data_IF_425212620546
#
_entry.id   IF_425212620546
#
_cell.length_a   1.000
_cell.length_b   1.000
_cell.length_c   1.000
_cell.angle_alpha   90.00
_cell.angle_beta   90.00
_cell.angle_gamma   90.00
#
_symmetry.space_group_name_H-M   'P 1'
#
loop_
_entity.id
_entity.type
_entity.pdbx_description
1 polymer ?
#
# COMPACT_ATOMS: atom_id res chain seq x y z
N UNK A 1 -59.69 15.34 7.32
CA UNK A 1 -58.02 15.33 7.52
C UNK A 1 -57.28 16.66 7.54
N UNK A 2 -57.28 17.14 9.00
CA UNK A 2 -56.91 18.33 9.42
C UNK A 2 -55.55 18.63 8.32
N UNK A 3 -55.47 19.45 7.86
CA UNK A 3 -54.10 20.02 6.76
C UNK A 3 -52.91 20.59 7.76
N UNK A 4 -53.45 20.31 9.38
CA UNK A 4 -51.80 20.79 10.22
C UNK A 4 -51.17 22.27 9.49
N UNK A 5 -51.73 23.37 9.00
CA UNK A 5 -51.48 24.36 8.67
C UNK A 5 -51.92 25.67 9.71
N UNK A 6 -51.23 26.80 8.75
CA UNK A 6 -51.99 28.07 9.60
C UNK A 6 -53.23 28.56 9.70
N UNK A 7 -53.89 27.96 8.60
CA UNK A 7 -55.30 28.37 8.57
C UNK A 7 -56.45 27.22 9.36
N UNK A 8 -56.04 25.97 9.42
CA UNK A 8 -56.51 25.23 10.80
C UNK A 8 -55.90 25.55 12.15
N UNK A 9 -55.04 26.12 12.60
CA UNK A 9 -54.58 26.58 13.85
C UNK A 9 -55.83 27.82 14.00
N UNK A 10 -56.49 28.93 13.15
CA UNK A 10 -56.71 29.75 12.95
C UNK A 10 -58.42 29.39 13.34
N UNK A 11 -59.02 28.26 12.31
CA UNK A 11 -60.23 27.44 12.30
C UNK A 11 -60.29 26.78 13.98
N UNK A 12 -59.30 26.86 14.24
CA UNK A 12 -59.24 25.62 15.64
C UNK A 12 -59.38 27.24 16.83
N UNK A 13 -58.75 28.10 16.46
CA UNK A 13 -59.35 29.32 17.67
C UNK A 13 -57.61 29.68 18.48
N UNK A 14 -56.55 29.06 17.54
CA UNK A 14 -55.20 29.66 17.99
C UNK A 14 -54.56 30.58 17.50
N UNK A 15 -54.05 31.93 18.72
CA UNK A 15 -53.90 33.09 18.02
C UNK A 15 -52.58 32.78 17.31
N UNK A 16 -52.62 32.89 16.68
CA UNK A 16 -51.91 32.43 15.02
C UNK A 16 -50.82 33.85 15.22
N UNK A 17 -52.07 35.03 15.70
CA UNK A 17 -51.25 36.70 15.67
C UNK A 17 -49.84 36.73 16.74
N UNK A 18 -49.99 35.58 18.09
CA UNK A 18 -49.54 35.92 18.85
C UNK A 18 -47.71 34.79 18.69
N UNK A 19 -47.60 34.10 17.14
CA UNK A 19 -46.95 32.83 16.96
C UNK A 19 -45.43 34.33 16.79
N UNK A 20 -44.29 33.92 17.15
CA UNK A 20 -43.15 34.61 16.62
C UNK A 20 -43.06 33.78 15.06
N UNK A 21 -42.66 35.07 13.90
CA UNK A 21 -42.09 35.26 13.05
C UNK A 21 -41.55 34.05 12.04
N UNK A 22 -40.81 33.54 12.64
CA UNK A 22 -40.18 32.52 12.43
C UNK A 22 -41.08 31.24 12.10
N UNK A 23 -42.03 30.68 13.60
CA UNK A 23 -42.93 29.60 13.55
C UNK A 23 -43.97 29.52 12.32
N UNK A 24 -44.49 31.03 12.21
CA UNK A 24 -45.42 31.42 11.45
C UNK A 24 -44.62 31.18 9.85
N UNK A 25 -43.47 31.22 9.64
CA UNK A 25 -42.88 30.61 8.01
C UNK A 25 -42.97 29.19 8.33
N UNK A 26 -42.15 28.66 9.43
CA UNK A 26 -41.93 27.53 9.11
C UNK A 26 -43.53 26.67 9.17
N UNK A 27 -44.54 27.01 9.55
CA UNK A 27 -45.78 26.65 9.34
C UNK A 27 -46.10 26.54 8.10
N UNK A 28 -46.03 28.06 7.03
CA UNK A 28 -46.42 27.92 5.92
C UNK A 28 -45.66 27.18 5.04
N UNK A 29 -44.22 26.98 5.38
CA UNK A 29 -43.72 25.69 4.52
C UNK A 29 -43.62 24.70 4.69
N UNK A 30 -44.40 24.22 5.68
CA UNK A 30 -44.70 22.93 5.98
C UNK A 30 -46.01 22.46 5.06
N UNK A 31 -47.12 23.69 4.99
CA UNK A 31 -48.20 23.84 4.52
C UNK A 31 -47.90 23.64 3.02
N UNK A 32 -47.19 24.36 1.98
CA UNK A 32 -46.37 24.56 0.93
C UNK A 32 -46.44 23.49 0.42
N UNK A 33 -45.35 22.55 1.16
CA UNK A 33 -44.21 21.47 0.95
C UNK A 33 -45.41 20.34 0.98
N UNK A 34 -46.71 20.09 1.66
CA UNK A 34 -47.76 19.07 1.34
C UNK A 34 -48.58 19.92 0.20
N UNK A 35 -48.61 20.91 -0.25
CA UNK A 35 -49.48 21.07 -1.44
C UNK A 35 -48.30 20.83 -2.61
N UNK A 36 -47.58 21.13 -2.73
CA UNK A 36 -46.46 20.94 -3.84
C UNK A 36 -46.60 19.05 -3.83
N UNK A 37 -46.88 18.03 -2.88
CA UNK A 37 -46.57 16.84 -3.13
C UNK A 37 -45.96 16.12 -2.07
N UNK A 38 -45.42 16.68 -1.08
CA UNK A 38 -44.65 16.11 0.11
C UNK A 38 -45.26 15.68 0.75
N UNK A 39 -45.04 13.75 1.00
CA UNK A 39 -45.86 13.31 2.32
C UNK A 39 -45.17 13.17 3.39
N UNK A 40 -44.07 13.65 3.60
CA UNK A 40 -43.34 13.50 4.95
C UNK A 40 -42.67 12.16 5.09
N UNK A 41 -42.78 11.15 3.74
CA UNK A 41 -41.42 9.97 4.16
C UNK A 41 -41.32 10.23 2.27
N UNK A 42 -41.89 10.77 1.37
CA UNK A 42 -41.42 10.78 0.11
C UNK A 42 -42.44 11.56 -0.87
N UNK A 43 -42.22 11.89 -1.97
CA UNK A 43 -42.76 12.40 -2.89
C UNK A 43 -44.36 11.63 -3.71
N UNK A 44 -45.02 12.23 -3.57
CA UNK A 44 -46.42 12.22 -4.71
C UNK A 44 -45.93 12.25 -6.10
N UNK A 45 -46.81 11.21 -6.75
CA UNK A 45 -46.07 10.75 -8.39
C UNK A 45 -46.01 11.97 -9.41
N UNK A 46 -47.07 13.16 -8.83
CA UNK A 46 -47.55 14.29 -9.24
C UNK A 46 -47.30 15.79 -8.78
N UNK A 47 -46.12 15.44 -8.21
CA UNK A 47 -45.34 16.25 -7.25
C UNK A 47 -44.25 17.23 -7.72
N UNK A 48 -44.70 18.70 -7.07
CA UNK A 48 -44.12 19.90 -8.05
C UNK A 48 -42.44 20.14 -7.23
N UNK A 49 -41.55 19.70 -8.16
CA UNK A 49 -40.14 19.39 -7.12
C UNK A 49 -39.39 20.96 -6.96
N UNK A 50 -40.00 22.05 -8.35
CA UNK A 50 -39.91 22.81 -8.09
C UNK A 50 -40.35 23.98 -6.97
N UNK A 51 -41.20 23.86 -6.59
CA UNK A 51 -41.71 24.39 -5.64
C UNK A 51 -41.07 23.93 -4.29
N UNK A 52 -41.16 22.55 -4.20
CA UNK A 52 -40.56 21.93 -3.27
C UNK A 52 -38.83 22.60 -2.75
N UNK A 53 -38.21 22.13 -4.01
CA UNK A 53 -37.23 23.07 -3.93
C UNK A 53 -36.73 24.51 -3.62
N UNK A 54 -37.39 25.09 -3.81
CA UNK A 54 -37.58 26.78 -3.32
C UNK A 54 -37.85 26.77 -1.89
N UNK A 55 -39.05 26.40 -1.30
CA UNK A 55 -38.91 25.90 0.13
C UNK A 55 -38.57 25.60 0.81
N UNK A 56 -37.58 24.69 0.48
CA UNK A 56 -36.76 23.57 1.18
C UNK A 56 -35.56 24.60 1.15
N UNK A 57 -35.18 26.23 -0.08
CA UNK A 57 -33.89 26.46 -0.16
C UNK A 57 -34.16 27.54 0.77
N UNK A 58 -35.53 27.94 1.13
CA UNK A 58 -35.81 29.31 1.99
C UNK A 58 -35.01 29.66 3.19
N UNK A 59 -35.39 30.26 3.85
CA UNK A 59 -34.60 30.66 5.32
C UNK A 59 -34.81 30.01 6.09
N UNK A 60 -35.72 29.17 6.17
CA UNK A 60 -36.11 28.20 7.48
C UNK A 60 -35.48 26.50 6.87
N UNK A 61 -34.65 26.57 5.62
CA UNK A 61 -34.48 25.16 5.24
C UNK A 61 -32.67 25.37 4.97
N UNK A 62 -32.27 25.54 6.17
CA UNK A 62 -30.80 25.53 6.72
C UNK A 62 -30.30 24.03 7.25
N UNK A 63 -31.29 23.17 6.37
CA UNK A 63 -30.94 21.43 6.18
C UNK A 63 -30.22 21.27 4.97
N UNK A 64 -30.74 22.32 3.84
CA UNK A 64 -30.23 21.67 2.62
C UNK A 64 -28.99 22.50 2.49
N UNK A 65 -28.40 23.90 2.63
CA UNK A 65 -27.24 24.11 2.88
C UNK A 65 -26.06 23.25 3.21
N UNK A 66 -25.41 22.46 2.25
CA UNK A 66 -24.22 21.17 2.18
C UNK A 66 -25.25 20.34 1.67
N UNK A 67 -26.17 20.28 1.36
CA UNK A 67 -26.75 18.88 1.23
C UNK A 67 -27.28 19.09 -0.92
N UNK A 68 -27.65 19.98 -1.03
CA UNK A 68 -27.48 20.29 -2.47
C UNK A 68 -26.67 21.50 -3.08
N UNK A 69 -26.12 20.95 -4.17
CA UNK A 69 -25.15 22.12 -4.88
C UNK A 69 -25.96 23.15 -5.51
N UNK A 70 -25.85 24.73 -4.98
CA UNK A 70 -26.66 25.85 -5.80
C UNK A 70 -27.27 25.80 -6.97
N UNK A 71 -26.90 24.88 -8.05
CA UNK A 71 -27.36 24.95 -9.29
C UNK A 71 -28.23 23.42 -9.11
N UNK A 72 -28.91 22.79 -8.01
CA UNK A 72 -29.20 21.95 -8.04
C UNK A 72 -28.98 20.65 -9.32
N UNK A 73 -27.79 20.55 -9.34
CA UNK A 73 -26.99 19.49 -10.25
C UNK A 73 -26.27 18.35 -9.56
N UNK A 74 -26.17 18.41 -8.27
CA UNK A 74 -25.36 17.42 -7.52
C UNK A 74 -26.20 17.88 -5.78
N UNK A 75 -26.20 16.70 -4.94
CA UNK A 75 -26.59 16.28 -4.18
C UNK A 75 -25.76 15.58 -3.15
N UNK A 76 -25.02 15.91 -1.92
CA UNK A 76 -24.37 15.01 -0.92
C UNK A 76 -25.30 14.39 0.25
N UNK A 77 -25.23 13.08 0.24
CA UNK A 77 -25.83 12.92 1.49
C UNK A 77 -24.94 12.41 2.20
N UNK A 78 -24.50 12.72 3.70
CA UNK A 78 -23.45 12.23 4.74
C UNK A 78 -24.33 11.28 5.46
N UNK A 79 -23.91 9.81 5.31
CA UNK A 79 -24.13 8.59 6.27
C UNK A 79 -22.93 8.45 7.45
N UNK A 80 -23.44 8.48 8.93
CA UNK A 80 -22.74 8.20 9.84
C UNK A 80 -22.50 6.76 10.11
N UNK A 81 -21.53 5.99 10.43
CA UNK A 81 -22.07 4.32 10.85
C UNK A 81 -21.53 4.19 12.30
N UNK A 82 -21.52 3.16 13.07
CA UNK A 82 -20.61 3.43 14.34
C UNK A 82 -20.05 1.38 13.75
N UNK A 83 -19.84 1.17 12.79
CA UNK A 83 -19.78 -0.37 12.41
C UNK A 83 -17.92 -0.63 12.22
N UNK A 84 -17.70 0.53 12.00
CA UNK A 84 -16.10 0.38 12.21
C UNK A 84 -15.76 0.51 10.65
N UNK A 85 -14.32 0.88 10.18
CA UNK A 85 -13.48 0.62 8.85
C UNK A 85 -14.02 -0.48 8.19
N UNK A 86 -14.61 -1.66 8.57
CA UNK A 86 -14.47 -2.73 7.80
C UNK A 86 -16.74 -2.34 7.60
N UNK A 87 -16.99 -2.27 8.11
CA UNK A 87 -18.65 -2.15 8.18
C UNK A 87 -18.67 -1.05 7.12
N UNK A 88 -18.15 0.55 7.56
CA UNK A 88 -18.24 1.55 6.30
C UNK A 88 -18.00 0.89 5.54
N UNK A 89 -16.99 -0.09 4.66
CA UNK A 89 -16.16 -0.38 3.55
C UNK A 89 -17.70 -1.21 3.15
N UNK A 90 -18.35 -2.16 3.79
CA UNK A 90 -19.68 -3.38 3.35
C UNK A 90 -21.12 -2.27 3.16
N UNK A 91 -20.94 -0.88 4.03
CA UNK A 91 -22.45 -0.31 4.13
C UNK A 91 -21.77 0.61 2.70
N UNK A 92 -20.84 1.15 1.82
CA UNK A 92 -20.59 1.58 0.83
C UNK A 92 -20.62 1.12 -0.15
N UNK A 93 -20.04 -0.53 -0.32
CA UNK A 93 -20.63 -1.48 -1.62
C UNK A 93 -22.23 -1.61 -1.38
N UNK A 94 -22.87 -2.07 -0.33
CA UNK A 94 -24.51 -1.94 -0.33
C UNK A 94 -25.12 -0.74 -1.15
N UNK A 95 -24.77 0.64 -1.06
CA UNK A 95 -24.65 1.62 -1.34
C UNK A 95 -24.87 1.92 -3.26
N UNK A 96 -23.47 1.55 -3.49
CA UNK A 96 -23.26 1.28 -4.71
C UNK A 96 -23.63 0.45 -5.47
N UNK A 97 -24.15 -0.97 -4.81
CA UNK A 97 -24.71 -2.07 -5.54
C UNK A 97 -26.60 -0.87 -5.47
N UNK A 98 -27.11 -0.93 -4.70
CA UNK A 98 -28.51 -0.07 -4.63
C UNK A 98 -28.37 1.29 -5.56
N UNK A 99 -27.77 1.70 -6.25
CA UNK A 99 -27.74 3.00 -6.63
C UNK A 99 -27.29 3.31 -7.98
N UNK A 100 -26.86 2.03 -8.25
CA UNK A 100 -26.40 1.50 -9.68
C UNK A 100 -27.49 1.34 -10.87
N UNK A 101 -28.77 1.24 -10.17
CA UNK A 101 -30.18 1.22 -11.28
C UNK A 101 -30.28 3.03 -11.44
N UNK A 102 -29.86 4.13 -10.48
CA UNK A 102 -29.86 5.22 -10.43
C UNK A 102 -28.89 5.89 -12.02
N UNK A 103 -27.84 5.22 -12.15
CA UNK A 103 -26.83 5.49 -13.34
C UNK A 103 -27.60 5.19 -14.28
N UNK A 104 -28.32 4.50 -14.72
CA UNK A 104 -29.12 3.84 -15.69
C UNK A 104 -30.04 5.41 -16.19
N UNK A 105 -30.26 5.90 -15.47
CA UNK A 105 -31.34 6.88 -15.59
C UNK A 105 -30.51 8.10 -15.93
N UNK A 106 -28.94 8.33 -16.22
CA UNK A 106 -28.14 9.25 -16.24
C UNK A 106 -27.63 9.95 -15.11
N UNK A 107 -27.97 9.54 -13.71
CA UNK A 107 -27.37 10.18 -12.93
C UNK A 107 -26.45 9.62 -12.30
N UNK A 108 -25.19 10.36 -12.01
CA UNK A 108 -24.16 9.68 -11.39
C UNK A 108 -24.24 10.03 -10.30
N UNK A 109 -23.58 8.73 -9.31
CA UNK A 109 -23.61 8.47 -8.32
C UNK A 109 -22.43 7.72 -7.44
N UNK A 110 -21.52 8.82 -7.32
CA UNK A 110 -20.38 8.85 -6.35
C UNK A 110 -20.31 8.25 -4.57
N UNK A 111 -20.05 7.15 -4.30
CA UNK A 111 -19.94 6.69 -2.88
C UNK A 111 -18.25 6.68 -2.40
N UNK A 112 -18.70 8.00 -1.49
CA UNK A 112 -16.76 8.06 -0.92
C UNK A 112 -17.11 8.06 0.59
N UNK A 113 -15.83 7.56 0.93
CA UNK A 113 -15.15 6.85 2.55
C UNK A 113 -13.96 7.11 2.64
N UNK A 114 -13.24 7.66 3.74
CA UNK A 114 -12.19 7.46 4.17
C UNK A 114 -11.55 6.29 4.33
N UNK A 115 -12.27 5.69 4.87
CA UNK A 115 -12.03 4.08 5.04
C UNK A 115 -11.48 3.70 3.51
N UNK A 116 -12.49 3.77 2.34
CA UNK A 116 -12.46 3.19 1.04
C UNK A 116 -11.14 3.75 0.57
N UNK A 117 -11.19 5.08 0.42
CA UNK A 117 -10.23 5.46 0.34
C UNK A 117 -8.93 4.67 0.63
N UNK A 118 -8.56 4.91 1.85
CA UNK A 118 -7.59 4.29 2.62
C UNK A 118 -7.62 2.83 1.71
N UNK A 119 -8.39 1.72 1.74
CA UNK A 119 -8.40 0.36 1.42
C UNK A 119 -7.70 0.28 -0.10
N UNK A 120 -9.04 1.05 -1.09
CA UNK A 120 -8.59 1.38 -2.24
C UNK A 120 -6.78 1.94 -2.57
N UNK A 121 -6.38 3.10 -1.77
CA UNK A 121 -4.61 2.86 -1.81
C UNK A 121 -3.93 1.91 -1.75
N UNK A 122 -4.57 1.48 -0.70
CA UNK A 122 -3.69 0.18 0.31
C UNK A 122 -3.65 -1.38 -0.76
N UNK A 123 -4.42 -1.23 -1.51
CA UNK A 123 -4.52 -2.30 -2.67
C UNK A 123 -4.25 -2.34 -4.07
N UNK A 124 -3.95 -0.76 -4.03
CA UNK A 124 -3.16 -0.38 -5.58
C UNK A 124 -1.69 -0.47 -5.23
N UNK A 125 -1.17 0.20 -3.69
CA UNK A 125 0.16 0.09 -3.26
C UNK A 125 0.49 -1.43 -2.98
N UNK A 126 -0.36 -2.29 -2.49
CA UNK A 126 -0.08 -3.76 -2.41
C UNK A 126 0.66 -4.03 -3.60
N UNK A 127 -0.70 -4.18 -4.41
CA UNK A 127 -0.96 -4.80 -6.35
C UNK A 127 0.77 -4.31 -6.89
N UNK A 128 0.83 -2.92 -6.99
CA UNK A 128 1.80 -2.33 -7.42
C UNK A 128 3.60 -2.79 -6.76
N UNK A 129 3.46 -3.10 -5.58
CA UNK A 129 4.44 -3.14 -5.01
C UNK A 129 5.00 -4.93 -5.65
N UNK A 130 3.89 -5.76 -4.90
CA UNK A 130 3.66 -7.07 -5.71
C UNK A 130 4.50 -7.71 -7.14
N UNK A 131 4.06 -6.84 -7.74
CA UNK A 131 4.22 -6.21 -9.28
C UNK A 131 6.10 -6.16 -9.12
N UNK A 132 6.67 -4.81 -8.46
CA UNK A 132 7.51 -4.36 -8.58
C UNK A 132 8.73 -5.33 -8.04
N UNK A 133 8.09 -6.04 -6.83
CA UNK A 133 9.05 -7.11 -5.97
C UNK A 133 9.26 -8.52 -7.59
N UNK A 134 8.41 -9.33 -8.01
CA UNK A 134 8.39 -9.64 -8.67
C UNK A 134 9.07 -9.53 -10.01
N UNK A 135 9.29 -8.26 -10.62
CA UNK A 135 10.08 -7.67 -11.79
C UNK A 135 11.51 -7.70 -11.48
N UNK A 136 11.96 -6.76 -10.24
CA UNK A 136 13.08 -6.62 -10.24
C UNK A 136 13.52 -7.89 -9.29
N UNK A 137 13.19 -9.06 -8.54
CA UNK A 137 13.54 -10.37 -8.29
C UNK A 137 13.97 -11.16 -9.83
N UNK A 138 13.02 -10.93 -10.48
CA UNK A 138 13.17 -11.88 -11.93
C UNK A 138 14.00 -10.72 -12.90
N UNK A 139 14.30 -9.63 -12.98
CA UNK A 139 15.09 -9.20 -13.61
C UNK A 139 16.86 -9.23 -13.47
N UNK A 140 17.08 -9.03 -11.95
CA UNK A 140 17.95 -9.34 -11.00
C UNK A 140 18.50 -10.80 -11.47
N UNK A 141 17.90 -11.44 -11.06
CA UNK A 141 17.99 -13.14 -11.75
C UNK A 141 18.65 -13.78 -12.86
N UNK A 142 17.54 -12.58 -13.83
CA UNK A 142 18.35 -12.85 -15.47
C UNK A 142 19.33 -12.11 -15.68
N UNK A 143 19.30 -11.10 -15.28
CA UNK A 143 20.44 -10.25 -15.30
C UNK A 143 22.00 -11.20 -14.57
N UNK A 144 21.89 -11.17 -13.21
CA UNK A 144 22.72 -12.11 -12.76
C UNK A 144 23.42 -13.46 -13.16
N UNK A 145 22.51 -14.27 -13.86
CA UNK A 145 22.40 -15.72 -14.73
C UNK A 145 22.95 -15.29 -15.99
N UNK A 146 22.43 -14.35 -16.58
CA UNK A 146 23.34 -13.88 -17.51
C UNK A 146 24.11 -13.31 -17.85
N UNK A 147 24.66 -12.51 -16.69
CA UNK A 147 26.41 -12.58 -16.44
C UNK A 147 27.23 -13.01 -16.02
N UNK A 148 26.96 -14.35 -15.15
CA UNK A 148 27.67 -15.13 -14.93
C UNK A 148 27.59 -16.21 -15.83
N UNK A 149 26.38 -16.85 -16.83
CA UNK A 149 26.86 -17.28 -18.14
C UNK A 149 27.74 -16.79 -19.24
N UNK A 150 27.73 -15.08 -19.39
CA UNK A 150 28.66 -14.89 -20.26
C UNK A 150 29.75 -14.88 -20.05
N UNK A 151 30.37 -14.33 -18.76
CA UNK A 151 31.61 -13.97 -18.24
C UNK A 151 32.09 -15.32 -17.70
N UNK A 152 31.45 -16.34 -17.29
CA UNK A 152 32.00 -16.99 -16.34
C UNK A 152 31.58 -18.71 -16.75
N UNK A 153 30.38 -18.91 -17.24
CA UNK A 153 30.16 -20.24 -17.93
C UNK A 153 29.32 -20.65 -17.02
N UNK A 154 28.86 -20.25 -15.53
CA UNK A 154 28.28 -20.89 -14.36
C UNK A 154 27.30 -20.11 -14.46
N UNK A 155 26.22 -20.68 -14.70
CA UNK A 155 24.82 -19.89 -14.83
C UNK A 155 23.97 -19.99 -13.13
N UNK A 156 24.69 -21.29 -12.16
CA UNK A 156 24.45 -21.44 -11.15
C UNK A 156 25.05 -20.40 -9.80
N UNK A 157 26.06 -19.96 -10.36
CA UNK A 157 26.29 -18.76 -9.46
C UNK A 157 25.59 -17.59 -9.70
N UNK A 158 24.39 -16.85 -10.45
CA UNK A 158 23.79 -16.18 -10.60
C UNK A 158 22.29 -16.14 -9.58
N UNK A 159 22.11 -17.63 -9.64
CA UNK A 159 21.19 -18.21 -8.43
C UNK A 159 21.44 -17.83 -7.29
N UNK A 160 22.87 -18.47 -6.88
CA UNK A 160 23.40 -18.27 -5.84
C UNK A 160 23.52 -16.68 -4.90
N UNK A 161 24.42 -16.21 -6.23
CA UNK A 161 24.20 -14.57 -5.69
C UNK A 161 22.99 -14.12 -5.09
N UNK A 162 21.96 -14.52 -5.87
CA UNK A 162 20.73 -13.56 -5.71
C UNK A 162 19.77 -14.33 -4.41
N UNK A 163 20.45 -15.08 -3.99
CA UNK A 163 19.93 -15.80 -2.35
C UNK A 163 19.55 -14.72 -1.24
N UNK A 164 20.70 -13.74 -1.06
CA UNK A 164 20.40 -13.07 0.21
C UNK A 164 19.44 -11.93 0.00
N UNK A 165 18.62 -11.60 -1.45
CA UNK A 165 17.53 -10.97 -1.44
C UNK A 165 16.34 -11.90 -1.53
N UNK A 166 16.47 -12.93 -2.08
CA UNK A 166 15.25 -13.64 -1.60
C UNK A 166 15.02 -14.74 -0.50
N UNK A 167 15.81 -14.17 0.39
CA UNK A 167 15.86 -14.52 1.67
C UNK A 167 15.22 -13.45 2.58
N UNK A 168 15.97 -12.62 2.34
CA UNK A 168 15.46 -11.03 2.80
C UNK A 168 13.81 -10.66 2.86
N UNK A 169 13.55 -10.81 1.39
CA UNK A 169 12.30 -10.19 1.29
C UNK A 169 10.91 -10.79 2.11
N UNK A 170 11.26 -12.18 2.29
CA UNK A 170 10.32 -13.25 3.43
C UNK A 170 10.43 -12.58 4.62
N UNK A 171 11.53 -12.65 5.07
CA UNK A 171 12.21 -12.60 6.82
C UNK A 171 11.51 -11.02 6.72
N UNK A 172 11.71 -9.98 6.39
CA UNK A 172 11.40 -8.78 6.58
C UNK A 172 9.72 -8.74 6.50
N UNK A 173 8.98 -9.06 5.10
CA UNK A 173 7.60 -8.90 5.30
C UNK A 173 6.87 -10.46 6.64
N UNK A 174 7.64 -11.07 6.73
CA UNK A 174 7.26 -12.19 7.92
C UNK A 174 7.40 -11.40 9.16
N UNK A 175 8.36 -10.43 9.72
CA UNK A 175 8.81 -10.29 10.76
C UNK A 175 7.83 -9.09 10.85
N UNK A 176 7.30 -8.30 9.83
CA UNK A 176 6.40 -7.19 10.14
C UNK A 176 5.09 -7.71 10.20
N UNK A 177 4.72 -9.15 9.81
CA UNK A 177 3.21 -9.38 10.30
C UNK A 177 3.28 -9.62 11.52
N UNK A 178 4.14 -10.73 11.86
CA UNK A 178 5.13 -11.00 13.47
C UNK A 178 4.92 -9.87 14.46
N UNK A 179 5.34 -9.08 14.20
CA UNK A 179 5.31 -7.41 14.85
C UNK A 179 4.38 -7.15 14.83
N UNK A 180 3.12 -7.54 14.08
CA UNK A 180 2.04 -6.64 14.19
C UNK A 180 2.13 -4.63 13.74
N UNK A 181 3.10 -4.89 12.52
CA UNK A 181 3.43 -3.57 11.87
C UNK A 181 2.28 -3.88 10.95
N UNK A 182 1.68 -2.43 10.63
CA UNK A 182 0.74 -1.76 9.66
C UNK A 182 1.66 -1.77 7.99
N UNK A 183 0.93 -2.42 6.87
CA UNK A 183 1.84 -2.14 5.60
C UNK A 183 1.00 -0.68 5.49
N UNK A 184 1.83 -0.25 4.80
CA UNK A 184 1.76 1.58 4.22
C UNK A 184 2.57 2.17 3.24
N UNK A 185 2.43 3.24 2.67
CA UNK A 185 2.84 3.53 1.79
C UNK A 185 4.59 3.54 1.77
N UNK A 186 5.51 3.78 3.02
CA UNK A 186 6.49 3.54 3.16
C UNK A 186 6.60 2.03 3.30
N UNK A 187 6.56 1.53 4.16
CA UNK A 187 6.71 0.03 4.87
C UNK A 187 6.54 -1.04 3.60
N UNK A 188 5.74 -0.37 2.57
CA UNK A 188 5.89 -1.23 0.84
C UNK A 188 6.62 -1.02 0.67
N UNK A 189 7.40 -0.20 0.49
CA UNK A 189 8.99 0.10 -0.58
C UNK A 189 10.37 -0.84 0.08
N UNK A 190 10.02 -1.56 1.39
CA UNK A 190 11.02 -2.07 1.65
C UNK A 190 11.18 -3.18 1.17
N UNK A 191 10.43 -4.10 0.44
CA UNK A 191 10.97 -5.55 -0.12
C UNK A 191 11.62 -5.08 -1.37
N UNK A 192 11.41 -4.01 -2.04
CA UNK A 192 12.20 -3.40 -3.04
C UNK A 192 13.82 -2.79 -2.47
N UNK A 193 14.16 -2.52 -1.27
CA UNK A 193 15.13 -2.07 -0.61
C UNK A 193 15.95 -3.23 -0.67
N UNK A 194 14.97 -4.17 0.45
CA UNK A 194 15.43 -5.28 0.61
C UNK A 194 16.45 -5.99 -0.88
N UNK A 195 15.64 -6.04 -1.72
CA UNK A 195 16.66 -6.31 -3.08
C UNK A 195 17.77 -5.59 -3.37
N UNK A 196 17.62 -4.29 -3.20
CA UNK A 196 18.83 -3.38 -3.63
C UNK A 196 20.19 -3.63 -2.36
N UNK A 197 19.77 -4.41 -1.37
CA UNK A 197 20.95 -4.36 -0.16
C UNK A 197 21.08 -6.16 -0.33
N UNK A 198 20.71 -6.79 -0.71
CA UNK A 198 20.86 -8.42 -0.50
C UNK A 198 21.55 -8.75 -1.92
N UNK A 199 21.35 -7.99 -2.76
CA UNK A 199 21.78 -8.30 -4.29
C UNK A 199 23.34 -7.62 -4.59
N UNK A 200 23.88 -6.90 -4.13
CA UNK A 200 24.93 -6.26 -3.50
C UNK A 200 25.80 -7.43 -2.83
N UNK A 201 25.37 -7.38 -2.16
CA UNK A 201 25.79 -8.22 -0.87
C UNK A 201 26.41 -9.62 -1.52
N UNK A 202 25.39 -10.29 -2.00
CA UNK A 202 26.06 -11.45 -3.04
C UNK A 202 26.90 -11.61 -3.96
N UNK A 203 26.77 -10.04 -5.17
CA UNK A 203 27.61 -10.19 -5.85
C UNK A 203 29.02 -9.59 -4.92
N UNK A 204 29.21 -8.98 -4.31
CA UNK A 204 30.35 -8.99 -3.28
C UNK A 204 31.11 -10.26 -2.87
N UNK A 205 30.50 -11.04 -2.40
CA UNK A 205 30.83 -12.80 -1.70
C UNK A 205 31.20 -13.03 -2.64
N UNK A 206 30.18 -13.45 -3.59
CA UNK A 206 30.07 -14.99 -4.98
C UNK A 206 31.31 -14.10 -5.85
N UNK A 207 31.71 -12.91 -5.98
CA UNK A 207 33.10 -12.89 -6.59
C UNK A 207 34.47 -12.73 -6.51
N UNK A 208 34.48 -12.63 -4.92
CA UNK A 208 35.45 -12.75 -4.10
C UNK A 208 35.73 -14.15 -4.01
N UNK A 209 34.69 -15.24 -3.85
CA UNK A 209 34.94 -16.43 -3.61
C UNK A 209 35.61 -17.33 -4.97
N UNK A 210 34.81 -16.58 -5.90
CA UNK A 210 35.29 -16.82 -7.75
C UNK A 210 36.62 -16.58 -7.61
N UNK A 211 37.17 -15.28 -6.91
CA UNK A 211 38.57 -14.82 -7.56
C UNK A 211 39.36 -15.84 -6.33
N UNK A 212 39.02 -16.47 -5.47
CA UNK A 212 40.00 -16.86 -4.13
C UNK A 212 40.09 -18.04 -4.13
N UNK A 213 39.16 -19.12 -5.28
CA UNK A 213 38.91 -20.32 -5.33
C UNK A 213 40.18 -20.97 -6.68
N UNK A 214 40.45 -19.85 -7.43
CA UNK A 214 41.89 -20.19 -7.77
C UNK A 214 42.72 -20.85 -7.55
N UNK A 215 42.99 -22.18 -7.72
CA UNK A 215 44.16 -22.94 -7.14
C UNK A 215 43.33 -24.17 -6.55
N UNK A 216 41.96 -24.32 -6.14
CA UNK A 216 40.81 -25.72 -6.17
C UNK A 216 41.13 -26.04 -4.37
N UNK A 217 41.32 -25.42 -3.50
CA UNK A 217 41.36 -24.66 -2.08
C UNK A 217 39.97 -24.11 -1.64
N UNK A 218 38.68 -25.16 -1.55
CA UNK A 218 37.47 -24.57 -1.20
C UNK A 218 37.33 -23.62 0.20
N UNK A 219 37.96 -24.77 1.04
CA UNK A 219 38.05 -23.80 2.35
C UNK A 219 39.23 -22.58 2.51
N UNK A 220 40.18 -22.60 1.87
CA UNK A 220 40.93 -21.49 1.76
C UNK A 220 40.18 -20.54 1.21
N UNK A 221 39.55 -20.62 0.48
CA UNK A 221 38.83 -19.55 -0.77
C UNK A 221 37.64 -19.38 0.06
N UNK A 222 36.91 -19.83 0.61
CA UNK A 222 35.83 -19.16 1.50
C UNK A 222 36.02 -18.51 3.04
N UNK A 223 37.36 -18.96 3.61
CA UNK A 223 38.03 -17.71 4.34
C UNK A 223 38.65 -16.78 4.24
N UNK A 224 39.38 -17.04 3.01
CA UNK A 224 39.35 -15.43 2.42
C UNK A 224 38.48 -14.14 2.31
N UNK A 225 37.43 -15.30 1.54
CA UNK A 225 36.34 -14.29 1.32
C UNK A 225 35.94 -13.89 2.39
N UNK A 226 34.86 -14.22 3.62
CA UNK A 226 34.51 -13.88 4.72
C UNK A 226 35.74 -13.16 5.72
N UNK A 227 37.02 -12.87 5.34
CA UNK A 227 37.91 -12.36 6.55
C UNK A 227 38.32 -10.93 5.67
N UNK A 228 37.97 -10.47 4.32
CA UNK A 228 38.19 -9.34 3.95
C UNK A 228 36.60 -9.24 3.54
N UNK A 229 36.40 -9.77 2.67
CA UNK A 229 34.92 -8.81 1.86
C UNK A 229 33.88 -9.17 2.83
N UNK A 230 33.51 -10.21 3.79
CA UNK A 230 32.90 -10.45 4.76
C UNK A 230 33.12 -9.35 5.69
N UNK A 231 34.07 -9.18 6.01
CA UNK A 231 34.25 -7.90 7.16
C UNK A 231 33.99 -6.63 6.37
N UNK A 232 34.35 -6.15 4.96
CA UNK A 232 33.65 -5.09 4.42
C UNK A 232 32.71 -5.32 4.76
N UNK A 233 31.60 -5.73 3.90
CA UNK A 233 29.98 -6.20 4.29
C UNK A 233 29.40 -5.94 5.70
N UNK A 234 29.99 -6.40 6.85
CA UNK A 234 29.43 -6.19 7.97
C UNK A 234 29.99 -4.71 8.56
N UNK A 235 30.85 -3.97 8.04
CA UNK A 235 31.05 -2.82 8.40
C UNK A 235 30.03 -1.79 7.08
N UNK A 236 29.87 -2.05 5.89
CA UNK A 236 28.48 -1.75 5.16
C UNK A 236 27.62 -1.54 6.21
N UNK A 237 27.13 -2.91 6.24
CA UNK A 237 25.75 -2.99 7.02
C UNK A 237 25.35 -2.23 8.57
N UNK A 238 26.64 -2.01 9.65
CA UNK A 238 26.70 -1.35 10.50
C UNK A 238 26.49 0.14 9.95
N UNK A 239 27.10 0.54 9.10
CA UNK A 239 27.18 2.13 8.83
C UNK A 239 25.78 2.48 7.95
N UNK A 240 25.08 1.60 7.56
CA UNK A 240 24.13 1.85 6.66
C UNK A 240 23.00 1.61 7.81
N UNK A 241 23.19 0.36 8.00
CA UNK A 241 22.12 0.26 9.37
C UNK A 241 21.85 0.86 10.44
N UNK A 242 23.07 1.51 10.99
CA UNK A 242 22.89 2.60 11.94
C UNK A 242 21.63 3.89 11.07
N UNK A 243 22.48 4.30 10.16
CA UNK A 243 21.81 5.30 9.59
C UNK A 243 20.27 5.23 9.57
N UNK A 244 19.87 3.80 8.93
CA UNK A 244 18.28 3.99 9.22
C UNK A 244 17.93 4.14 10.77
N UNK A 245 18.54 2.97 11.50
CA UNK A 245 18.22 3.11 12.50
C UNK A 245 18.06 4.47 13.65
N UNK A 246 18.73 5.57 13.23
CA UNK A 246 18.48 7.14 13.47
C UNK A 246 16.74 7.21 13.40
N UNK A 247 16.60 6.68 12.54
CA UNK A 247 14.99 6.99 12.16
C UNK A 247 13.59 6.92 13.41
N UNK A 248 14.26 5.85 13.82
CA UNK A 248 13.54 5.13 15.41
C UNK A 248 13.65 6.27 16.39
N UNK A 249 14.14 7.37 16.10
CA UNK A 249 13.80 8.65 16.83
C UNK A 249 12.92 9.32 16.37
N UNK A 250 12.13 9.04 15.71
CA UNK A 250 11.13 10.12 14.90
C UNK A 250 10.08 10.06 15.83
N UNK A 251 9.59 10.91 16.17
CA UNK A 251 7.75 11.08 16.55
C UNK A 251 6.79 10.98 15.94
N UNK A 252 7.57 10.62 14.54
CA UNK A 252 6.22 10.37 13.35
C UNK A 252 6.11 8.66 13.31
N UNK A 253 5.01 7.94 13.74
CA UNK A 253 5.93 6.16 13.82
C UNK A 253 6.21 5.35 12.26
N UNK A 254 5.34 5.90 11.46
CA UNK A 254 5.43 5.33 10.11
C UNK A 254 6.90 5.18 9.94
N UNK A 255 7.70 6.65 10.75
CA UNK A 255 9.32 7.07 9.77
C UNK A 255 10.14 6.20 10.92
N UNK A 256 9.47 5.87 12.05
CA UNK A 256 10.64 5.23 13.15
C UNK A 256 10.32 3.31 12.83
N UNK A 257 8.91 3.28 12.16
CA UNK A 257 8.72 1.85 12.04
C UNK A 257 10.10 1.36 10.16
N UNK A 258 9.78 2.34 9.40
CA UNK A 258 10.28 2.53 7.99
C UNK A 258 12.27 2.37 8.46
N UNK A 259 12.11 3.20 9.52
CA UNK A 259 13.71 2.62 10.34
C UNK A 259 14.54 1.58 10.52
N UNK A 260 13.40 1.25 11.88
CA UNK A 260 13.55 0.17 12.87
C UNK A 260 13.60 -0.98 11.32
N UNK A 261 12.87 -1.35 10.54
CA UNK A 261 12.31 -2.54 9.55
C UNK A 261 13.36 -2.37 8.44
N UNK A 262 14.07 -1.50 8.02
CA UNK A 262 14.98 -1.38 6.82
C UNK A 262 16.25 -1.67 7.34
N UNK A 263 16.35 -1.27 8.95
CA UNK A 263 18.03 -1.70 9.25
C UNK A 263 17.72 -3.57 9.81
N UNK A 264 16.71 -3.53 10.69
CA UNK A 264 16.10 -5.24 10.66
C UNK A 264 16.60 -6.01 8.87
N UNK A 265 16.44 -5.24 7.75
CA UNK A 265 16.62 -5.68 6.17
C UNK A 265 17.74 -6.10 5.43
N UNK A 266 19.00 -4.68 6.08
CA UNK A 266 20.10 -4.77 6.05
C UNK A 266 20.82 -6.27 6.93
N UNK A 267 20.20 -6.33 7.87
CA UNK A 267 20.72 -7.59 9.40
C UNK A 267 20.28 -8.89 8.27
N UNK A 268 18.97 -8.83 7.98
CA UNK A 268 18.94 -9.88 7.58
C UNK A 268 19.56 -10.19 5.92
N UNK A 269 19.65 -8.80 4.95
CA UNK A 269 20.44 -9.49 3.77
C UNK A 269 21.87 -10.29 4.08
N UNK A 270 22.77 -9.11 5.19
CA UNK A 270 23.75 -9.57 5.79
C UNK A 270 24.34 -11.23 6.28
N UNK A 271 22.75 -11.43 6.95
CA UNK A 271 22.50 -13.08 7.93
C UNK A 271 22.70 -13.89 6.60
N UNK A 272 22.01 -13.65 6.17
CA UNK A 272 21.69 -14.41 4.34
C UNK A 272 22.82 -14.83 3.55
N UNK A 273 23.70 -13.69 3.60
CA UNK A 273 24.96 -13.44 2.35
C UNK A 273 25.78 -14.42 3.04
N UNK A 274 25.83 -13.86 4.92
CA UNK A 274 27.47 -14.44 5.44
C UNK A 274 27.07 -16.16 5.65
N UNK A 275 25.96 -16.71 5.43
CA UNK A 275 25.56 -17.85 6.08
C UNK A 275 24.76 -19.03 5.15
N UNK A 276 23.93 -18.46 4.50
CA UNK A 276 23.33 -19.07 3.42
C UNK A 276 23.97 -19.49 1.79
N UNK A 277 24.18 -18.02 1.56
CA UNK A 277 24.82 -17.89 0.15
C UNK A 277 26.68 -18.53 0.20
N UNK A 278 26.92 -18.30 1.57
CA UNK A 278 28.64 -18.71 1.64
C UNK A 278 28.06 -20.34 1.50
N UNK A 279 27.20 -20.74 1.79
CA UNK A 279 27.31 -22.56 2.48
C UNK A 279 27.06 -23.16 0.90
N UNK A 280 26.32 -22.21 0.24
CA UNK A 280 26.13 -22.42 -1.40
C UNK A 280 27.00 -22.32 -2.12
N UNK A 281 28.19 -21.74 -1.94
CA UNK A 281 29.29 -21.50 -2.68
C UNK A 281 30.12 -22.81 -1.96
N UNK A 282 30.11 -22.95 -0.92
CA UNK A 282 31.37 -24.17 -0.59
C UNK A 282 31.00 -25.16 -1.01
N UNK A 283 29.10 -25.68 -1.05
CA UNK A 283 28.44 -26.79 -1.70
C UNK A 283 28.84 -26.71 -3.48
N UNK A 284 28.64 -25.79 -4.06
CA UNK A 284 28.76 -25.60 -5.29
C UNK A 284 30.62 -25.54 -5.54
N UNK A 285 31.48 -25.29 -5.38
CA UNK A 285 32.70 -24.73 -5.18
C UNK A 285 33.37 -26.99 -5.05
N UNK A 286 33.04 -26.98 -4.01
CA UNK A 286 33.69 -28.54 -3.88
C UNK A 286 32.88 -29.45 -4.71
N UNK A 287 31.74 -29.33 -5.66
CA UNK A 287 31.25 -29.97 -6.61
C UNK A 287 31.84 -29.62 -7.56
N UNK A 288 32.71 -28.72 -8.03
CA UNK A 288 33.18 -28.11 -8.95
C UNK A 288 34.46 -28.63 -9.29
N UNK A 289 35.35 -28.39 -7.97
CA UNK A 289 36.35 -28.91 -7.96
C UNK A 289 36.42 -30.81 -8.23
N UNK A 290 35.28 -31.35 -7.57
CA UNK A 290 35.10 -32.82 -7.57
C UNK A 290 34.91 -33.03 -9.25
N UNK A 291 34.29 -32.25 -9.94
CA UNK A 291 34.08 -32.44 -11.14
C UNK A 291 35.64 -32.79 -12.28
N UNK A 292 36.55 -31.64 -12.40
CA UNK A 292 37.52 -31.11 -12.79
C UNK A 292 38.78 -31.25 -11.82
N UNK A 293 39.31 -32.63 -11.17
CA UNK A 293 40.30 -33.20 -10.89
C UNK A 293 41.25 -32.73 -11.77
N UNK A 294 42.16 -32.28 -11.22
CA UNK A 294 43.98 -31.89 -12.27
C UNK A 294 44.23 -31.03 -13.07
N UNK A 295 42.69 -29.99 -13.28
CA UNK A 295 43.54 -28.24 -13.62
C UNK A 295 43.76 -27.73 -12.71
N UNK A 296 45.40 -27.35 -12.68
CA UNK A 296 45.34 -26.36 -11.56
C UNK A 296 45.05 -24.55 -12.03
N UNK A 297 44.50 -24.92 -13.13
CA UNK A 297 43.16 -23.91 -13.68
C UNK A 297 41.45 -24.63 -13.45
N UNK A 298 41.00 -24.55 -12.37
CA UNK A 298 39.69 -23.80 -11.51
C UNK A 298 40.01 -22.50 -12.12
N UNK A 299 41.03 -21.94 -13.36
CA UNK A 299 40.38 -20.87 -13.70
C UNK A 299 39.40 -20.59 -14.45
N UNK A 300 38.04 -20.27 -13.72
CA UNK A 300 37.14 -19.36 -14.70
C UNK A 300 37.49 -18.50 -15.59
N UNK A 301 38.08 -18.49 -16.90
CA UNK A 301 38.55 -17.67 -17.67
C UNK A 301 37.41 -16.14 -17.45
N UNK A 302 37.92 -15.01 -16.54
CA UNK A 302 38.15 -13.87 -16.90
C UNK A 302 38.15 -13.49 -17.87
N UNK A 303 37.49 -13.23 -18.85
CA UNK A 303 37.33 -12.31 -20.23
C UNK A 303 37.63 -11.02 -19.13
N UNK A 304 39.05 -10.46 -19.57
CA UNK A 304 39.47 -8.83 -19.24
C UNK A 304 38.18 -7.96 -20.51
N UNK A 305 37.52 -7.39 -20.28
CA UNK A 305 37.31 -6.17 -21.23
C UNK A 305 38.47 -5.83 -21.26
N UNK A 306 39.47 -5.42 -22.11
CA UNK A 306 40.64 -4.88 -22.83
C UNK A 306 39.96 -4.31 -23.38
N UNK A 307 40.12 -2.76 -23.65
CA UNK A 307 39.84 -1.63 -23.78
C UNK A 307 40.37 -0.69 -23.68
#
# INVERSE_FOLDING_TARGET
>A
PSTGGLADLEAAGYPVSQLDAATRELLADAQALREAGWTGSGLADDADIATIREILAGPSGDGLEGVLAGDAQAALARVATRAGDQGAVRLAADFRQRLAPLEQTGAEALVASQPLLINETLDELSAAQTQAIIVSLTAALALLVGYYTVTRRRPLLGVITMLPALLAVPLVLGSMWLLGLSFNALTATIASIAIGIGVPYGIHLTNRFVEEIRGGDVDAAIRATLTHTGAALVGSALTTGTAFAVLLLSSFPPIAQFGGITALTIAYALLASAIVETAALVWWGRREVRRHPGHADVAIPSRGFAG
#
